data_IF_568647300517
#
_entry.id   IF_568647300517
#
_cell.length_a   1.000
_cell.length_b   1.000
_cell.length_c   1.000
_cell.angle_alpha   90.00
_cell.angle_beta   90.00
_cell.angle_gamma   90.00
#
_symmetry.space_group_name_H-M   'P 1'
#
loop_
_entity.id
_entity.type
_entity.pdbx_description
1 polymer ?
#
# COMPACT_ATOMS: atom_id res chain seq x y z
N UNK A 1 3.72 12.87 -31.99
CA UNK A 1 4.81 13.40 -31.43
C UNK A 1 4.80 13.08 -30.13
N UNK A 2 6.36 12.66 -29.57
CA UNK A 2 6.71 12.08 -28.00
C UNK A 2 6.86 13.31 -27.91
N UNK A 3 6.45 14.34 -26.97
CA UNK A 3 7.26 15.22 -25.91
C UNK A 3 7.51 14.66 -25.00
N UNK A 4 8.74 14.63 -25.12
CA UNK A 4 9.48 14.02 -23.74
C UNK A 4 10.10 15.10 -22.84
N UNK A 5 9.48 15.88 -22.70
CA UNK A 5 9.91 17.53 -22.32
C UNK A 5 9.46 17.06 -20.52
N UNK A 6 10.35 17.51 -19.67
CA UNK A 6 9.38 17.62 -18.13
C UNK A 6 8.52 17.90 -18.04
N UNK A 7 7.39 17.26 -16.96
CA UNK A 7 6.11 18.09 -16.74
C UNK A 7 6.26 18.96 -15.70
N UNK A 8 5.25 19.44 -15.18
CA UNK A 8 5.33 20.43 -13.74
C UNK A 8 5.29 19.96 -12.97
N UNK A 9 4.71 18.68 -12.59
CA UNK A 9 4.90 17.37 -11.96
C UNK A 9 5.15 16.13 -12.25
N UNK A 10 5.60 15.64 -11.62
CA UNK A 10 6.18 14.29 -11.88
C UNK A 10 5.95 12.95 -11.13
N UNK A 11 4.66 11.89 -11.46
CA UNK A 11 4.76 11.01 -10.35
C UNK A 11 5.13 10.03 -11.08
N UNK A 12 5.80 8.91 -10.25
CA UNK A 12 5.70 7.56 -10.77
C UNK A 12 4.75 6.68 -10.06
N UNK A 13 4.58 6.14 -11.02
CA UNK A 13 3.26 4.79 -11.03
C UNK A 13 4.14 3.35 -11.06
N UNK A 14 3.42 2.93 -9.86
CA UNK A 14 4.27 1.34 -9.92
C UNK A 14 2.64 0.37 -9.58
N UNK A 15 2.78 -0.61 -10.10
CA UNK A 15 1.76 -1.72 -10.33
C UNK A 15 2.40 -2.63 -9.46
N UNK A 16 1.42 -3.42 -8.50
CA UNK A 16 1.32 -4.24 -7.83
C UNK A 16 0.12 -5.24 -7.81
N UNK A 17 0.33 -6.53 -7.40
CA UNK A 17 -0.76 -7.54 -7.06
C UNK A 17 -1.60 -7.04 -5.90
N UNK A 18 -2.46 -6.28 -5.96
CA UNK A 18 -3.48 -5.69 -6.80
C UNK A 18 -3.81 -4.53 -6.26
N UNK A 19 -2.52 -3.29 -6.65
CA UNK A 19 -2.45 -1.99 -5.71
C UNK A 19 -2.07 -1.18 -7.11
N UNK A 20 -2.21 0.32 -7.17
CA UNK A 20 -1.17 1.15 -7.36
C UNK A 20 -0.39 1.82 -6.47
N UNK A 21 0.77 1.76 -6.14
CA UNK A 21 1.76 3.16 -5.73
C UNK A 21 1.80 4.05 -6.86
N UNK A 22 1.88 5.76 -6.01
CA UNK A 22 1.94 6.65 -6.60
C UNK A 22 3.58 7.64 -5.56
N UNK A 23 4.24 7.87 -6.80
CA UNK A 23 5.64 8.89 -6.15
C UNK A 23 5.33 10.38 -6.72
N UNK A 24 5.32 11.07 -5.80
CA UNK A 24 5.51 12.20 -6.28
C UNK A 24 7.13 12.97 -6.46
N UNK A 25 7.44 13.32 -6.85
CA UNK A 25 9.30 13.08 -7.14
C UNK A 25 9.74 14.05 -6.59
N UNK A 26 8.83 15.63 -6.67
CA UNK A 26 9.34 16.97 -6.59
C UNK A 26 9.24 17.06 -4.82
N UNK A 27 7.71 16.89 -4.22
CA UNK A 27 6.87 16.79 -2.86
C UNK A 27 7.75 15.89 -1.76
N UNK A 28 8.66 14.33 -2.51
CA UNK A 28 8.79 13.25 -1.84
C UNK A 28 7.36 12.49 -1.31
N UNK A 29 5.93 12.75 -1.88
CA UNK A 29 5.26 11.96 -1.29
C UNK A 29 5.17 10.55 -1.78
N UNK A 30 4.88 9.77 -1.25
CA UNK A 30 4.32 8.01 -1.67
C UNK A 30 3.51 7.42 -0.72
N UNK A 31 2.40 6.80 -1.65
CA UNK A 31 1.50 5.95 -0.68
C UNK A 31 1.08 5.09 -1.70
N UNK A 32 0.34 4.11 -0.99
CA UNK A 32 -0.52 2.96 -2.12
C UNK A 32 -1.80 3.90 -1.99
N UNK A 33 -2.33 3.16 -3.53
CA UNK A 33 -3.82 3.05 -3.61
C UNK A 33 -4.71 1.58 -3.88
N UNK A 34 -5.27 2.09 -2.96
CA UNK A 34 -6.22 0.34 -2.94
C UNK A 34 -7.89 0.30 -2.85
N UNK A 35 -8.32 -0.64 -3.51
CA UNK A 35 -9.39 -0.65 -3.89
C UNK A 35 -10.85 -0.69 -1.99
N UNK A 36 -11.26 0.05 -2.09
CA UNK A 36 -12.57 0.09 -1.04
C UNK A 36 -13.53 -0.62 -1.00
N UNK A 37 -14.12 -0.61 -1.93
CA UNK A 37 -15.26 -1.99 -2.69
C UNK A 37 -15.05 -3.17 -1.52
N UNK A 38 -16.32 -3.30 -0.68
CA UNK A 38 -16.59 -4.21 0.84
C UNK A 38 -16.48 -5.56 -0.07
N UNK A 39 -16.13 -6.50 0.72
CA UNK A 39 -15.96 -7.34 -0.17
C UNK A 39 -17.57 -8.57 0.61
N UNK A 40 -18.11 -7.73 1.27
CA UNK A 40 -19.54 -7.97 0.96
C UNK A 40 -19.81 -7.86 -0.33
N UNK A 41 -19.88 -6.74 -0.76
CA UNK A 41 -20.59 -6.43 -1.87
C UNK A 41 -20.13 -7.16 -3.48
N UNK A 42 -18.62 -7.03 -3.06
CA UNK A 42 -18.40 -8.41 -4.28
C UNK A 42 -18.61 -10.12 -4.13
N UNK A 43 -18.86 -10.71 -3.08
CA UNK A 43 -19.70 -11.99 -2.95
C UNK A 43 -21.05 -11.74 -3.07
N UNK A 44 -21.72 -10.59 -3.35
CA UNK A 44 -22.95 -10.14 -3.52
C UNK A 44 -24.08 -10.96 -2.12
N UNK A 45 -23.43 -10.31 -1.51
CA UNK A 45 -24.00 -10.22 0.50
C UNK A 45 -24.73 -9.05 0.77
N UNK A 46 -24.67 -7.59 -0.05
CA UNK A 46 -24.96 -6.68 -0.47
C UNK A 46 -25.28 -6.41 -1.60
N UNK A 47 -26.40 -4.76 -1.68
CA UNK A 47 -26.02 -4.44 -2.84
C UNK A 47 -25.00 -3.49 -3.43
N UNK A 48 -24.58 -3.79 -4.43
CA UNK A 48 -23.81 -2.80 -5.39
C UNK A 48 -23.53 -1.30 -5.35
N UNK A 49 -22.60 -0.64 -4.74
CA UNK A 49 -22.88 0.68 -4.80
C UNK A 49 -22.73 1.20 -6.48
N UNK A 50 -22.87 2.66 -6.81
CA UNK A 50 -22.70 3.16 -7.88
C UNK A 50 -21.71 3.14 -8.60
N UNK A 51 -20.19 3.00 -7.75
CA UNK A 51 -18.81 2.88 -8.24
C UNK A 51 -18.26 1.88 -7.37
N UNK A 52 -19.12 1.14 -8.18
CA UNK A 52 -18.41 -0.55 -7.67
C UNK A 52 -17.56 -1.15 -8.16
N UNK A 53 -16.22 -1.73 -7.54
CA UNK A 53 -14.74 -1.52 -8.28
C UNK A 53 -13.71 -0.54 -8.72
N UNK A 54 -14.58 0.84 -8.57
CA UNK A 54 -13.82 1.62 -8.88
C UNK A 54 -13.56 3.33 -7.99
N UNK A 55 -13.59 2.48 -6.74
CA UNK A 55 -13.03 3.68 -5.76
C UNK A 55 -12.22 3.30 -4.98
N UNK A 56 -10.82 3.93 -4.13
CA UNK A 56 -9.83 3.86 -3.93
C UNK A 56 -10.04 4.34 -2.18
N UNK A 57 -9.21 4.08 -1.29
CA UNK A 57 -8.56 4.62 -0.26
C UNK A 57 -7.73 6.09 -0.03
N UNK A 58 -6.79 5.94 -1.27
CA UNK A 58 -5.74 7.30 -1.66
C UNK A 58 -6.17 7.22 -2.89
N UNK A 59 -6.41 8.67 -3.37
CA UNK A 59 -6.46 8.83 -4.88
C UNK A 59 -5.46 10.16 -5.58
N UNK A 60 -5.38 9.88 -6.51
CA UNK A 60 -3.82 10.85 -7.08
C UNK A 60 -4.43 12.10 -7.05
N UNK A 61 -3.55 13.08 -6.43
CA UNK A 61 -4.54 14.67 -6.14
C UNK A 61 -3.46 15.58 -7.35
N UNK A 62 -4.20 15.67 -8.71
CA UNK A 62 -3.31 16.83 -9.64
C UNK A 62 -3.79 17.98 -9.86
N UNK A 63 -3.43 19.55 -9.84
CA UNK A 63 -3.46 20.32 -9.93
C UNK A 63 -3.98 20.43 -11.71
N UNK A 64 -5.09 21.60 -11.84
CA UNK A 64 -5.90 21.88 -13.23
C UNK A 64 -4.48 22.65 -14.04
N UNK A 65 -4.13 22.31 -15.47
CA UNK A 65 -4.04 23.52 -16.45
C UNK A 65 -2.13 23.18 -16.05
N UNK A 66 -1.89 21.72 -15.65
CA UNK A 66 -0.60 21.78 -15.14
C UNK A 66 0.04 20.26 -15.96
N UNK A 67 0.83 20.22 -16.40
CA UNK A 67 1.88 19.15 -17.15
C UNK A 67 1.91 18.17 -16.37
N UNK A 68 1.25 17.06 -16.18
CA UNK A 68 1.56 15.93 -15.26
C UNK A 68 2.30 14.99 -15.73
N UNK A 69 3.63 14.42 -15.77
CA UNK A 69 4.02 13.60 -16.48
C UNK A 69 4.41 12.08 -15.81
N UNK A 70 3.66 10.87 -16.11
CA UNK A 70 3.79 9.77 -15.08
C UNK A 70 5.07 8.87 -15.65
N UNK A 71 5.62 8.34 -15.05
CA UNK A 71 6.88 7.58 -14.79
C UNK A 71 5.96 6.05 -14.81
N UNK A 72 5.49 5.34 -15.38
CA UNK A 72 4.79 3.68 -15.20
C UNK A 72 6.21 2.75 -15.31
N UNK A 73 5.53 1.87 -14.27
CA UNK A 73 6.53 0.80 -14.21
C UNK A 73 5.31 -0.28 -13.35
N UNK A 74 6.10 -1.63 -13.12
CA UNK A 74 5.90 -2.21 -12.10
C UNK A 74 6.59 -3.26 -11.18
N UNK A 75 6.41 -3.78 -10.16
CA UNK A 75 6.99 -4.51 -9.29
C UNK A 75 6.86 -5.80 -9.48
N UNK A 76 6.13 -6.76 -10.15
CA UNK A 76 6.01 -7.98 -10.23
C UNK A 76 5.58 -8.43 -11.46
N UNK A 77 4.24 -8.06 -11.57
CA UNK A 77 3.93 -8.98 -13.37
C UNK A 77 3.28 -7.25 -14.11
N UNK A 78 3.43 -7.45 -15.00
CA UNK A 78 2.84 -6.76 -16.52
C UNK A 78 1.22 -6.17 -15.89
N UNK A 79 0.86 -4.86 -16.24
CA UNK A 79 0.13 -4.25 -15.39
C UNK A 79 -0.38 -3.19 -16.50
N UNK A 80 -1.17 -2.42 -17.08
CA UNK A 80 -1.63 -1.05 -17.63
C UNK A 80 -1.92 -0.15 -16.81
N UNK A 81 -1.72 0.91 -16.82
CA UNK A 81 -2.21 1.88 -16.20
C UNK A 81 -3.44 3.10 -17.15
N UNK A 82 -4.31 2.71 -17.23
CA UNK A 82 -5.55 2.89 -17.60
C UNK A 82 -6.66 4.02 -17.68
N UNK A 83 -6.14 5.44 -18.34
CA UNK A 83 -7.07 6.89 -17.67
C UNK A 83 -7.66 7.29 -18.95
N UNK A 84 -8.83 6.45 -19.00
CA UNK A 84 -9.94 7.33 -20.49
C UNK A 84 -9.91 8.28 -20.94
N UNK A 85 -10.40 9.30 -19.78
CA UNK A 85 -10.43 10.53 -19.93
C UNK A 85 -9.57 11.14 -20.19
N UNK A 86 -7.93 10.99 -19.85
CA UNK A 86 -6.86 11.57 -20.03
C UNK A 86 -6.06 11.11 -21.55
N UNK A 87 -6.84 10.27 -22.34
CA UNK A 87 -6.50 9.80 -23.40
C UNK A 87 -5.24 9.03 -22.80
N UNK A 88 -4.80 8.19 -22.13
CA UNK A 88 -3.84 7.19 -21.78
C UNK A 88 -3.91 5.60 -21.21
N UNK A 89 -3.75 5.01 -22.15
CA UNK A 89 -3.33 3.75 -21.82
C UNK A 89 -1.95 2.74 -21.79
N UNK A 90 -1.04 3.21 -20.77
CA UNK A 90 0.48 2.41 -21.01
C UNK A 90 0.47 1.67 -19.99
N UNK A 91 1.42 0.57 -20.54
CA UNK A 91 1.83 -0.96 -20.08
C UNK A 91 2.85 -0.13 -19.00
N UNK A 92 2.62 -1.50 -17.61
CA UNK A 92 3.26 -0.84 -16.52
C UNK A 92 4.59 -2.34 -16.32
N UNK A 93 5.64 -2.50 -16.89
CA UNK A 93 6.39 -3.67 -16.96
C UNK A 93 7.31 -3.09 -16.31
N UNK A 94 7.88 -4.64 -15.46
CA UNK A 94 8.95 -4.63 -14.47
C UNK A 94 10.51 -4.34 -15.09
N UNK A 95 10.79 -3.63 -14.29
CA UNK A 95 12.44 -3.37 -15.58
C UNK A 95 12.09 -2.79 -16.65
N UNK A 96 11.31 -1.78 -16.64
CA UNK A 96 11.01 -0.97 -18.11
C UNK A 96 10.04 0.37 -17.26
N UNK A 97 10.61 1.86 -17.70
CA UNK A 97 9.52 2.60 -17.12
C UNK A 97 9.51 3.58 -18.27
N UNK A 98 8.37 3.14 -18.83
CA UNK A 98 7.08 3.66 -19.73
C UNK A 98 6.90 5.51 -19.04
N UNK A 99 6.88 6.26 -20.29
CA UNK A 99 6.79 7.43 -19.77
C UNK A 99 4.95 8.23 -20.34
N UNK A 100 3.82 8.88 -19.98
CA UNK A 100 2.81 9.26 -20.02
C UNK A 100 2.88 10.68 -20.03
N UNK A 101 2.30 11.15 -20.31
CA UNK A 101 1.56 12.42 -19.75
C UNK A 101 0.54 13.52 -19.84
N UNK A 102 -0.12 14.46 -19.58
CA UNK A 102 -1.61 14.94 -19.74
C UNK A 102 -1.63 16.14 -19.36
N UNK A 103 -2.49 17.01 -19.41
CA UNK A 103 -2.71 18.18 -18.77
C UNK A 103 -4.72 18.23 -18.94
N UNK A 104 -4.85 18.43 -17.93
CA UNK A 104 -6.43 18.64 -17.82
C UNK A 104 -7.02 19.76 -16.82
N UNK A 105 -7.67 20.70 -17.72
CA UNK A 105 -8.74 21.90 -17.57
C UNK A 105 -9.49 22.03 -16.56
N UNK A 106 -10.19 21.01 -16.53
CA UNK A 106 -11.62 20.53 -15.91
C UNK A 106 -11.64 19.69 -14.25
N UNK A 107 -11.62 20.91 -13.25
CA UNK A 107 -11.76 19.73 -11.86
C UNK A 107 -12.43 18.78 -11.99
N UNK A 108 -12.52 17.51 -10.94
CA UNK A 108 -13.35 16.48 -11.10
C UNK A 108 -12.67 15.36 -10.51
N UNK A 109 -13.50 14.04 -10.69
CA UNK A 109 -12.61 13.09 -10.34
C UNK A 109 -13.07 12.26 -11.68
N UNK A 110 -12.05 11.23 -11.56
CA UNK A 110 -11.38 10.93 -13.16
C UNK A 110 -11.48 9.40 -12.74
N UNK A 111 -11.92 8.53 -13.58
CA UNK A 111 -11.29 6.78 -13.34
C UNK A 111 -11.52 6.18 -14.27
N UNK A 112 -10.17 5.40 -13.83
CA UNK A 112 -9.81 4.07 -14.83
C UNK A 112 -9.48 3.16 -13.80
N UNK A 113 -8.81 2.23 -14.69
CA UNK A 113 -8.45 0.48 -13.81
C UNK A 113 -7.10 0.24 -14.67
N UNK A 114 -6.37 -1.03 -14.04
CA UNK A 114 -5.62 -1.82 -14.83
C UNK A 114 -6.56 -2.40 -16.05
N UNK A 115 -5.58 -2.29 -17.06
CA UNK A 115 -6.02 -2.82 -18.20
C UNK A 115 -5.50 -4.26 -19.28
N UNK A 116 -4.36 -5.10 -18.28
CA UNK A 116 -3.77 -6.02 -18.83
C UNK A 116 -3.81 -6.76 -17.72
N UNK A 117 -4.08 -7.93 -17.83
CA UNK A 117 -4.46 -9.43 -17.05
C UNK A 117 -3.12 -9.88 -16.40
N UNK A 118 -3.64 -9.25 -14.80
CA UNK A 118 -2.38 -9.53 -14.27
C UNK A 118 -2.90 -10.79 -12.89
N UNK A 119 -3.55 -10.95 -13.07
CA UNK A 119 -3.83 -12.20 -12.15
C UNK A 119 -5.32 -12.26 -11.78
N UNK A 120 -5.67 -12.83 -10.36
CA UNK A 120 -6.78 -13.32 -10.18
C UNK A 120 -7.49 -12.27 -9.24
N UNK A 121 -6.81 -11.15 -9.02
CA UNK A 121 -7.53 -9.91 -8.61
C UNK A 121 -7.69 -9.05 -9.33
N UNK A 122 -7.16 -8.99 -10.83
CA UNK A 122 -6.85 -7.95 -12.07
C UNK A 122 -7.95 -6.98 -11.85
N UNK A 123 -9.56 -6.80 -11.32
CA UNK A 123 -10.20 -5.93 -11.80
C UNK A 123 -10.83 -5.12 -10.37
N UNK A 124 -9.58 -5.67 -9.60
CA UNK A 124 -9.58 -5.20 -8.20
C UNK A 124 -8.48 -4.07 -7.80
N UNK A 125 -8.31 -3.60 -9.16
CA UNK A 125 -7.22 -2.36 -8.78
C UNK A 125 -7.37 -0.69 -9.74
N UNK A 126 -8.77 -0.12 -9.18
CA UNK A 126 -8.85 0.93 -9.73
C UNK A 126 -7.96 2.13 -9.54
N UNK A 127 -8.08 2.80 -10.83
CA UNK A 127 -7.13 4.38 -11.06
C UNK A 127 -8.48 5.40 -9.87
N UNK A 128 -8.16 6.29 -9.46
CA UNK A 128 -8.65 7.58 -9.39
C UNK A 128 -7.83 8.86 -8.71
N UNK A 129 -8.29 9.75 -10.05
CA UNK A 129 -7.42 10.61 -10.35
C UNK A 129 -8.50 12.17 -9.97
N UNK A 130 -8.16 12.75 -8.42
CA UNK A 130 -8.64 13.83 -8.18
C UNK A 130 -7.89 15.00 -8.96
N UNK A 131 -8.78 15.83 -10.13
CA UNK A 131 -8.20 17.42 -10.31
C UNK A 131 -8.92 18.42 -9.79
N UNK A 132 -7.76 19.18 -9.19
CA UNK A 132 -8.18 20.14 -8.44
C UNK A 132 -8.03 21.64 -8.78
N UNK A 133 -8.27 22.53 -7.69
CA UNK A 133 -7.43 23.74 -7.73
C UNK A 133 -6.05 23.82 -7.61
N UNK A 134 -4.99 24.93 -7.68
CA UNK A 134 -3.79 24.76 -7.46
C UNK A 134 -3.52 24.77 -5.72
N UNK A 135 -4.62 26.05 -5.44
CA UNK A 135 -4.68 26.39 -3.94
C UNK A 135 -5.60 24.63 -2.79
N UNK A 136 -5.82 23.86 -3.56
CA UNK A 136 -6.24 22.52 -3.10
C UNK A 136 -5.27 21.77 -3.41
N UNK A 137 -4.71 21.59 -4.25
CA UNK A 137 -3.48 20.87 -4.42
C UNK A 137 -2.35 21.70 -3.84
N UNK A 138 -1.93 22.40 -3.15
CA UNK A 138 -0.67 23.38 -2.49
C UNK A 138 -1.50 22.79 -0.93
N UNK A 139 -2.35 22.80 -0.41
CA UNK A 139 -3.36 22.42 0.91
C UNK A 139 -3.02 20.95 1.13
N UNK A 140 -3.19 19.87 0.07
CA UNK A 140 -3.07 18.57 -0.04
C UNK A 140 -1.65 18.04 0.09
N UNK A 141 -0.79 18.82 -0.24
CA UNK A 141 0.95 18.63 -0.54
C UNK A 141 1.38 18.72 1.06
N UNK A 142 0.57 19.84 1.71
CA UNK A 142 1.01 19.80 3.08
C UNK A 142 0.68 19.04 4.32
N UNK A 143 -0.58 18.88 3.75
CA UNK A 143 -1.50 17.90 4.69
C UNK A 143 -0.40 16.53 4.82
N UNK A 144 -0.23 15.83 3.61
CA UNK A 144 0.65 14.89 3.42
C UNK A 144 2.30 14.82 4.14
N UNK A 145 3.03 16.42 3.74
CA UNK A 145 4.06 16.42 4.73
C UNK A 145 3.78 16.76 5.67
N UNK A 146 2.67 17.11 6.32
CA UNK A 146 2.11 16.88 8.04
C UNK A 146 2.41 16.16 8.67
N UNK A 147 1.65 14.42 7.64
CA UNK A 147 0.95 13.41 8.24
C UNK A 147 2.45 12.59 7.95
N UNK A 148 3.64 12.74 6.86
CA UNK A 148 4.50 12.21 6.94
C UNK A 148 5.35 12.65 8.24
N UNK A 149 5.59 13.78 9.02
CA UNK A 149 6.42 14.12 9.74
C UNK A 149 6.12 13.84 11.23
N UNK A 150 4.33 13.61 11.63
CA UNK A 150 3.66 13.29 12.58
C UNK A 150 4.00 11.57 12.52
N UNK A 151 4.01 10.82 11.22
CA UNK A 151 4.88 9.51 11.37
C UNK A 151 6.07 9.48 11.75
N UNK A 152 7.07 10.41 11.86
CA UNK A 152 8.23 10.31 12.37
C UNK A 152 8.35 10.10 13.35
N UNK A 153 7.55 11.39 14.11
CA UNK A 153 6.87 11.25 15.36
C UNK A 153 6.81 9.91 16.39
N UNK A 154 5.71 9.55 15.63
CA UNK A 154 5.41 8.35 16.18
C UNK A 154 6.88 7.40 15.96
N UNK A 155 7.77 7.62 15.09
CA UNK A 155 8.60 6.25 14.91
C UNK A 155 9.47 6.13 15.89
N UNK A 156 9.61 7.75 16.90
CA UNK A 156 10.55 7.78 17.78
C UNK A 156 9.87 7.37 19.58
N UNK A 157 8.27 7.90 19.19
CA UNK A 157 7.80 7.45 20.52
C UNK A 157 8.21 6.23 21.28
N UNK A 158 8.07 6.33 22.37
CA UNK A 158 8.04 5.43 23.58
C UNK A 158 6.68 4.23 23.34
N UNK A 159 6.31 3.55 22.71
CA UNK A 159 5.10 2.54 22.74
C UNK A 159 4.66 0.90 23.83
N UNK A 160 4.07 1.57 24.69
CA UNK A 160 3.04 0.03 25.47
C UNK A 160 3.09 -0.90 24.49
N UNK A 161 3.03 -2.03 24.56
CA UNK A 161 2.42 -3.30 24.17
C UNK A 161 1.07 -3.36 23.92
N UNK A 162 -0.01 -2.25 24.88
CA UNK A 162 -1.55 -1.73 24.42
C UNK A 162 -1.40 -1.48 23.14
N UNK A 163 -1.02 -0.62 23.21
CA UNK A 163 -1.18 0.57 22.09
C UNK A 163 -0.42 0.11 20.75
N UNK A 164 0.71 -0.54 21.08
CA UNK A 164 1.04 -1.22 19.44
C UNK A 164 -0.21 -2.57 19.22
N UNK A 165 -0.86 -3.47 20.07
CA UNK A 165 -1.36 -4.35 19.62
C UNK A 165 -2.90 -3.65 19.33
N UNK A 166 -3.37 -2.38 20.16
CA UNK A 166 -4.47 -2.13 19.38
C UNK A 166 -4.52 -1.26 17.57
N UNK A 167 -3.40 -0.73 17.96
CA UNK A 167 -2.98 -0.16 16.31
C UNK A 167 -2.61 -1.41 15.29
N UNK A 168 -1.93 -2.19 15.91
CA UNK A 168 -1.48 -3.69 14.70
C UNK A 168 -2.93 -4.26 14.77
N UNK A 169 -3.50 -4.47 14.93
CA UNK A 169 -5.05 -4.95 15.15
C UNK A 169 -5.85 -4.74 13.24
N UNK A 170 -6.07 -3.37 13.46
CA UNK A 170 -5.88 -2.36 12.24
C UNK A 170 -5.13 -2.95 11.40
N UNK A 171 -3.79 -2.94 11.76
CA UNK A 171 -3.04 -3.01 10.27
C UNK A 171 -3.33 -4.53 9.67
N UNK A 172 -3.64 -5.32 10.56
CA UNK A 172 -3.71 -6.79 10.38
C UNK A 172 -4.77 -7.06 9.78
N UNK A 173 -6.31 -6.30 10.08
CA UNK A 173 -7.56 -6.71 9.61
C UNK A 173 -7.79 -5.74 8.18
N UNK A 174 -6.39 -5.11 7.36
CA UNK A 174 -6.19 -4.89 6.63
C UNK A 174 -5.67 -4.93 5.36
N UNK A 175 -4.36 -5.74 6.10
CA UNK A 175 -3.23 -6.13 4.93
C UNK A 175 -3.32 -7.56 5.01
N UNK A 176 -3.50 -8.37 6.14
CA UNK A 176 -3.16 -9.95 6.79
C UNK A 176 -4.09 -10.58 6.58
N UNK A 177 -5.29 -10.43 7.00
CA UNK A 177 -6.29 -11.22 7.12
C UNK A 177 -6.73 -12.36 5.71
N UNK A 178 -6.61 -11.21 4.92
CA UNK A 178 -7.21 -12.14 3.70
C UNK A 178 -6.52 -13.54 3.16
N UNK A 179 -5.07 -13.61 3.59
CA UNK A 179 -4.66 -14.90 3.62
C UNK A 179 -4.42 -15.69 5.33
N UNK A 180 -4.38 -14.89 6.27
CA UNK A 180 -3.94 -15.64 7.48
C UNK A 180 -5.29 -15.68 8.34
N UNK A 181 -6.65 -15.19 7.77
CA UNK A 181 -7.66 -15.11 8.40
C UNK A 181 -7.94 -14.35 9.86
N UNK A 182 -9.21 -14.34 9.88
CA UNK A 182 -9.29 -13.19 11.15
C UNK A 182 -8.92 -13.70 12.52
N UNK A 183 -8.57 -14.60 12.79
CA UNK A 183 -8.36 -15.77 13.86
C UNK A 183 -6.94 -16.15 14.06
N UNK A 184 -6.24 -16.07 12.74
CA UNK A 184 -4.76 -15.88 13.02
C UNK A 184 -4.62 -17.83 12.38
N UNK A 185 -5.43 -18.38 11.65
CA UNK A 185 -5.21 -19.98 11.72
C UNK A 185 -4.80 -19.81 10.28
N UNK A 186 -4.83 -18.97 9.52
CA UNK A 186 -4.26 -19.33 7.77
C UNK A 186 -5.55 -20.00 7.17
N UNK A 187 -5.11 -21.08 6.32
CA UNK A 187 -5.96 -22.14 5.31
C UNK A 187 -4.91 -23.34 4.92
N UNK A 188 -4.86 -24.06 5.62
CA UNK A 188 -4.08 -25.21 5.41
C UNK A 188 -3.24 -25.81 4.42
N UNK A 189 -2.46 -26.15 4.05
CA UNK A 189 -1.45 -26.42 3.06
C UNK A 189 -1.66 -25.48 1.81
N UNK A 190 -2.30 -23.85 2.25
CA UNK A 190 -1.82 -22.48 1.86
C UNK A 190 -1.02 -21.34 2.40
N UNK A 191 -1.84 -21.58 3.36
CA UNK A 191 -1.14 -19.83 4.19
C UNK A 191 -0.81 -20.75 5.43
N UNK A 192 0.19 -20.26 5.79
CA UNK A 192 0.51 -20.59 7.31
C UNK A 192 -0.38 -20.03 8.37
N UNK A 193 -0.70 -20.95 9.81
CA UNK A 193 -1.09 -20.31 10.90
C UNK A 193 -0.17 -18.74 11.70
N UNK A 194 -0.48 -18.18 12.31
CA UNK A 194 -0.17 -17.56 12.65
C UNK A 194 -0.01 -17.35 14.46
N UNK A 195 -1.62 -17.99 15.00
CA UNK A 195 -1.89 -18.43 16.07
C UNK A 195 -0.80 -20.31 16.69
N UNK A 196 -0.50 -19.55 17.57
CA UNK A 196 0.34 -21.21 17.84
C UNK A 196 1.70 -20.93 16.92
N UNK A 197 1.91 -20.50 16.19
CA UNK A 197 3.36 -20.29 15.50
C UNK A 197 4.51 -20.51 15.79
N UNK A 198 5.21 -21.01 16.26
CA UNK A 198 6.59 -21.04 17.12
C UNK A 198 7.47 -19.75 16.07
N UNK A 199 7.48 -19.51 15.17
CA UNK A 199 8.18 -18.29 14.71
C UNK A 199 7.59 -17.02 15.39
N UNK A 200 6.33 -16.65 15.16
CA UNK A 200 5.36 -15.78 15.97
C UNK A 200 5.52 -15.66 17.30
N UNK A 201 5.92 -16.76 18.02
CA UNK A 201 5.92 -16.78 19.69
C UNK A 201 7.48 -16.56 19.99
N UNK A 202 8.18 -17.27 19.47
CA UNK A 202 9.56 -17.22 19.57
C UNK A 202 10.82 -16.58 18.91
N UNK A 203 10.53 -16.34 17.84
CA UNK A 203 11.60 -15.64 17.18
C UNK A 203 11.19 -14.21 16.22
N UNK A 204 11.23 -13.35 17.30
CA UNK A 204 11.03 -11.49 17.08
C UNK A 204 11.82 -11.28 16.29
N UNK A 205 13.43 -11.50 15.78
CA UNK A 205 14.21 -11.36 14.09
C UNK A 205 13.70 -11.64 13.30
N UNK A 206 12.92 -13.39 12.91
CA UNK A 206 12.46 -13.93 12.09
C UNK A 206 11.25 -12.57 11.29
N UNK A 207 10.14 -12.92 12.51
CA UNK A 207 8.90 -12.37 11.85
C UNK A 207 9.52 -10.71 11.74
N UNK A 208 10.16 -9.99 11.63
CA UNK A 208 10.54 -8.88 11.26
C UNK A 208 11.11 -9.02 9.86
N UNK A 209 12.21 -10.11 9.97
CA UNK A 209 12.68 -10.34 8.24
C UNK A 209 12.00 -10.89 7.43
N UNK A 210 10.63 -11.86 8.12
CA UNK A 210 10.03 -12.24 6.65
C UNK A 210 8.49 -10.83 6.35
N UNK A 211 8.73 -10.55 7.49
CA UNK A 211 7.67 -8.72 7.09
C UNK A 211 8.20 -7.89 6.00
N UNK A 212 9.91 -7.50 6.29
CA UNK A 212 10.27 -7.14 5.67
C UNK A 212 11.00 -7.35 4.27
N UNK A 213 11.37 -8.66 4.63
CA UNK A 213 12.09 -9.41 2.88
C UNK A 213 10.96 -10.63 2.01
N UNK A 214 9.62 -11.07 2.76
CA UNK A 214 9.02 -11.44 2.51
C UNK A 214 9.29 -12.88 2.68
N UNK A 215 9.17 -13.69 2.10
CA UNK A 215 9.04 -15.19 1.24
C UNK A 215 9.45 -16.04 0.08
N UNK A 216 10.69 -15.75 -0.01
CA UNK A 216 11.14 -16.06 -1.82
C UNK A 216 9.78 -17.20 -1.94
N UNK A 217 9.55 -17.53 -2.88
CA UNK A 217 8.86 -18.74 -3.67
C UNK A 217 7.08 -18.95 -3.61
N UNK A 218 6.83 -17.66 -2.47
CA UNK A 218 5.74 -17.89 -1.76
C UNK A 218 4.83 -16.73 -2.17
N UNK A 219 3.68 -16.59 -1.62
CA UNK A 219 2.51 -15.96 -1.80
C UNK A 219 2.89 -14.33 -0.60
N UNK A 220 4.01 -14.70 0.51
CA UNK A 220 3.82 -13.53 1.69
C UNK A 220 4.94 -12.30 0.99
N UNK A 221 4.42 -11.26 0.36
CA UNK A 221 5.01 -10.18 0.06
C UNK A 221 5.92 -9.74 1.21
N UNK A 222 7.02 -8.70 0.62
CA UNK A 222 7.47 -7.93 1.23
C UNK A 222 6.70 -6.76 1.52
N UNK A 223 6.77 -6.32 2.91
CA UNK A 223 5.74 -5.00 3.64
C UNK A 223 7.02 -4.09 3.36
N UNK A 224 8.14 -4.06 3.20
CA UNK A 224 9.06 -2.98 3.76
C UNK A 224 8.94 -1.64 3.01
N UNK A 225 8.41 -1.46 1.73
CA UNK A 225 8.03 -0.46 0.94
C UNK A 225 5.97 0.12 1.21
N UNK A 226 5.42 -0.73 2.26
CA UNK A 226 3.87 -0.88 1.96
C UNK A 226 3.37 -0.29 3.32
N UNK A 227 4.27 -0.84 4.11
CA UNK A 227 3.94 -0.36 5.83
C UNK A 227 4.73 0.76 6.83
N UNK A 228 4.64 1.53 7.34
CA UNK A 228 5.22 2.18 8.21
C UNK A 228 6.36 2.02 8.75
N UNK A 229 7.23 2.12 9.35
CA UNK A 229 7.82 1.01 11.00
C UNK A 229 6.91 1.31 11.72
N UNK A 230 6.03 2.08 12.14
CA UNK A 230 5.16 2.06 13.15
C UNK A 230 4.16 0.77 12.96
N UNK A 231 3.72 0.72 11.78
CA UNK A 231 2.85 -0.49 10.97
C UNK A 231 3.15 -1.41 11.11
N UNK A 232 4.40 -1.76 10.90
CA UNK A 232 4.94 -3.23 10.83
C UNK A 232 5.20 -3.68 12.63
N UNK A 233 5.75 -2.38 13.10
CA UNK A 233 5.84 -3.19 14.45
C UNK A 233 4.34 -3.22 15.58
N UNK A 234 3.85 -2.90 15.34
CA UNK A 234 2.45 -2.96 15.84
C UNK A 234 1.97 -4.34 15.13
N UNK A 235 1.99 -4.66 14.06
CA UNK A 235 1.28 -5.68 12.98
C UNK A 235 1.70 -6.86 13.81
N UNK A 236 3.26 -6.89 13.78
CA UNK A 236 4.33 -7.81 14.43
C UNK A 236 3.48 -8.80 16.06
N UNK A 237 3.52 -7.04 16.84
CA UNK A 237 3.06 -6.77 18.57
C UNK A 237 2.46 -7.51 18.52
N UNK A 238 1.11 -7.33 17.79
CA UNK A 238 -0.19 -7.65 17.82
C UNK A 238 -0.45 -9.28 17.41
N UNK A 239 0.09 -9.51 16.09
CA UNK A 239 0.50 -11.19 15.45
C UNK A 239 0.75 -11.97 17.08
N UNK A 240 1.94 -11.45 17.90
CA UNK A 240 2.64 -11.80 18.95
C UNK A 240 1.70 -12.12 20.24
N UNK A 241 0.69 -10.78 20.34
CA UNK A 241 -0.35 -10.72 21.81
C UNK A 241 -1.50 -11.77 21.54
N UNK A 242 -2.05 -11.74 20.56
CA UNK A 242 -3.37 -12.22 20.05
C UNK A 242 -3.70 -13.58 19.45
N UNK A 243 -4.87 -14.12 20.00
CA UNK A 243 -5.06 -15.51 19.63
C UNK A 243 -4.61 -16.48 20.82
N UNK A 244 -4.68 -16.04 22.18
CA UNK A 244 -3.43 -16.69 22.95
C UNK A 244 -1.90 -16.99 22.89
N UNK A 245 -1.42 -16.25 22.04
CA UNK A 245 -0.26 -15.75 21.75
C UNK A 245 0.99 -15.01 22.69
N UNK A 246 0.50 -14.47 23.55
CA UNK A 246 0.87 -14.03 24.50
C UNK A 246 1.25 -14.91 25.80
N UNK A 247 0.31 -15.90 26.33
CA UNK A 247 0.58 -16.83 27.25
C UNK A 247 1.69 -17.80 27.34
N UNK A 248 1.76 -17.88 25.60
CA UNK A 248 2.88 -19.05 24.55
C UNK A 248 4.00 -18.78 24.26
N UNK A 249 4.49 -17.25 24.12
CA UNK A 249 5.24 -17.17 23.71
C UNK A 249 6.65 -16.29 24.61
N UNK A 250 7.55 -15.88 23.79
CA UNK A 250 8.68 -15.45 24.77
C UNK A 250 8.16 -13.99 25.89
N UNK A 251 7.24 -12.90 24.87
CA UNK A 251 6.52 -12.14 25.95
C UNK A 251 6.96 -10.42 25.04
N UNK A 252 8.36 -10.76 24.12
CA UNK A 252 8.90 -9.90 23.73
C UNK A 252 8.23 -8.77 22.98
N UNK A 253 7.60 -7.76 23.03
CA UNK A 253 7.06 -7.30 21.44
C UNK A 253 7.91 -6.18 20.59
N UNK A 254 7.53 -5.67 19.39
CA UNK A 254 8.29 -5.18 18.29
C UNK A 254 7.93 -3.65 18.56
N UNK A 255 8.96 -2.84 18.69
CA UNK A 255 8.97 -1.63 18.92
C UNK A 255 9.25 -0.55 17.03
N UNK A 256 8.85 0.17 16.67
CA UNK A 256 9.72 0.94 15.83
C UNK A 256 10.45 0.87 15.55
N UNK A 257 11.96 1.17 16.84
CA UNK A 257 13.08 0.95 16.41
C UNK A 257 13.83 0.14 16.30
N UNK A 258 13.51 -1.33 16.66
CA UNK A 258 13.69 -2.56 16.34
C UNK A 258 13.43 -2.67 14.48
N UNK A 259 12.03 -2.26 13.90
CA UNK A 259 12.06 -2.33 12.44
C UNK A 259 13.44 -1.26 11.48
N UNK A 260 13.82 0.31 12.49
CA UNK A 260 14.61 1.15 11.99
C UNK A 260 16.19 0.51 11.71
N UNK A 261 16.02 -0.59 13.03
CA UNK A 261 17.67 -0.95 13.18
C UNK A 261 17.66 -2.09 12.06
N UNK A 262 16.34 -2.73 11.35
CA UNK A 262 16.65 -3.89 11.00
C UNK A 262 17.06 -3.24 9.61
N UNK A 263 16.32 -2.03 9.26
CA UNK A 263 16.68 -1.25 7.46
C UNK A 263 18.29 -0.92 7.22
N UNK A 264 18.66 -0.83 8.41
CA UNK A 264 20.25 -0.10 8.41
C UNK A 264 21.37 -1.46 7.50
N UNK A 265 22.27 -0.60 6.90
CA UNK A 265 22.80 -1.38 6.06
C UNK A 265 23.68 -2.85 7.36
N UNK A 266 23.67 -4.14 7.03
CA UNK A 266 24.46 -4.79 7.61
C UNK A 266 26.32 -4.78 7.54
N UNK A 267 26.84 -3.73 8.03
CA UNK A 267 28.25 -3.52 7.92
C UNK A 267 28.75 -5.04 7.81
#
# INVERSE_FOLDING_TARGET
IYDDTEGDINIQVVGYQWKWQYKYLEDDIDFFSNLTTDWDEIYNKTPKGEFYLEEVDEAVVIPVGKKIRFLITANDVIHSWWMPDFAIKQDAIPGFINTAWTIVDEPGIYRGKCTELCGKNHGFMPVVVKVVTQDEYDAWVQEKKDAAFRMAELTEKDWSAAELTERGEGVYLKNCVACHQVNGQGITGIFPNLAGSDIVLNNKAKNIEILMEGVQGAAMQSFANQLSEVDMASVITYTRQAWGNAENGDGEIVVPKDIVEYKKPKV
#
